data_IF_334473177590
#
_entry.id   IF_334473177590
#
_cell.length_a   1.000
_cell.length_b   1.000
_cell.length_c   1.000
_cell.angle_alpha   90.00
_cell.angle_beta   90.00
_cell.angle_gamma   90.00
#
_symmetry.space_group_name_H-M   'P 1'
#
loop_
_entity.id
_entity.type
_entity.pdbx_description
1 polymer ?
#
# COMPACT_ATOMS: atom_id res chain seq x y z
N UNK A 1 -1.88 -0.77 14.42
CA UNK A 1 -1.49 -1.33 13.26
C UNK A 1 -0.10 -0.71 12.93
N UNK A 2 1.40 -1.49 13.92
CA UNK A 2 2.34 -0.28 13.97
C UNK A 2 3.63 -0.99 12.89
N UNK A 3 3.98 -0.15 11.71
CA UNK A 3 5.15 -0.10 10.84
C UNK A 3 6.88 -0.07 11.98
N UNK A 4 7.36 -1.88 11.38
CA UNK A 4 8.40 -1.68 11.84
C UNK A 4 9.68 -2.44 10.78
N UNK A 5 10.66 -2.12 11.01
CA UNK A 5 11.79 -2.13 10.24
C UNK A 5 12.18 -3.63 10.48
N UNK A 6 12.37 -4.58 9.24
CA UNK A 6 12.55 -5.70 9.38
C UNK A 6 13.59 -6.27 8.41
N UNK A 7 15.09 -7.31 8.11
CA UNK A 7 15.82 -7.71 7.65
C UNK A 7 14.82 -8.80 6.53
N UNK A 8 13.68 -9.00 6.64
CA UNK A 8 13.11 -10.49 5.62
C UNK A 8 12.98 -9.85 4.46
N UNK A 9 13.48 -10.46 3.70
CA UNK A 9 12.98 -10.41 2.41
C UNK A 9 11.67 -10.27 1.83
N UNK A 10 11.26 -9.38 1.33
CA UNK A 10 9.67 -9.13 1.06
C UNK A 10 9.74 -9.45 -0.47
N UNK A 11 9.17 -10.46 -0.96
CA UNK A 11 8.45 -10.89 -2.61
C UNK A 11 8.21 -9.66 -3.22
N UNK A 12 8.45 -8.93 -3.38
CA UNK A 12 7.45 -7.94 -4.64
C UNK A 12 7.04 -7.98 -5.67
N UNK A 13 5.77 -7.98 -5.60
CA UNK A 13 4.90 -8.40 -6.90
C UNK A 13 4.37 -6.90 -7.66
N UNK A 14 4.80 -6.51 -8.87
CA UNK A 14 3.86 -5.61 -9.38
C UNK A 14 2.14 -5.58 -9.48
N UNK A 15 1.71 -4.14 -9.02
CA UNK A 15 0.07 -4.40 -8.89
C UNK A 15 0.50 -2.93 -9.27
N UNK A 16 -1.27 -3.02 -9.93
CA UNK A 16 -1.09 -1.64 -10.62
C UNK A 16 -2.32 -1.34 -9.70
N UNK A 17 -1.91 -0.29 -9.01
CA UNK A 17 -2.84 0.37 -8.42
C UNK A 17 -4.35 1.06 -8.64
N UNK A 18 -5.20 0.55 -8.55
CA UNK A 18 -6.49 0.33 -9.18
C UNK A 18 -7.29 1.86 -8.80
N UNK A 19 -7.69 1.89 -7.18
CA UNK A 19 -8.29 3.11 -6.90
C UNK A 19 -7.84 3.66 -5.67
N UNK A 20 -7.66 4.76 -4.89
CA UNK A 20 -7.31 5.40 -3.84
C UNK A 20 -8.57 6.45 -3.36
N UNK A 21 -8.84 6.18 -2.08
CA UNK A 21 -9.71 6.63 -0.91
C UNK A 21 -8.96 7.19 0.37
N UNK A 22 -9.19 8.42 0.37
CA UNK A 22 -8.51 9.28 1.47
C UNK A 22 -9.76 9.76 2.09
N UNK A 23 -9.93 9.58 3.76
CA UNK A 23 -10.86 10.16 4.57
C UNK A 23 -10.59 11.10 5.34
N UNK A 24 -10.75 11.84 6.46
CA UNK A 24 -10.31 11.96 7.41
C UNK A 24 -9.79 11.00 8.27
N UNK A 25 -10.07 9.71 8.97
CA UNK A 25 -8.94 8.58 9.25
C UNK A 25 -8.05 8.05 8.74
N UNK A 26 -8.52 7.13 7.37
CA UNK A 26 -7.84 6.09 6.36
C UNK A 26 -7.53 6.70 5.02
N UNK A 27 -6.15 6.64 4.60
CA UNK A 27 -6.10 6.09 3.46
C UNK A 27 -5.90 4.88 3.04
N UNK A 28 -6.58 4.90 1.84
CA UNK A 28 -6.94 3.43 1.69
C UNK A 28 -6.43 3.36 -0.12
N UNK A 29 -5.57 2.21 -0.30
CA UNK A 29 -5.67 1.73 -1.76
C UNK A 29 -6.25 0.29 -1.98
N UNK A 30 -7.00 0.14 -3.28
CA UNK A 30 -6.94 -1.46 -4.08
C UNK A 30 -6.06 -0.87 -5.43
N UNK A 31 -5.97 -2.77 -5.53
CA UNK A 31 -5.11 -3.11 -6.47
C UNK A 31 -5.72 -3.80 -7.48
N UNK A 32 -5.80 -4.33 -8.54
CA UNK A 32 -6.33 -5.24 -9.48
C UNK A 32 -5.54 -6.35 -9.01
N UNK A 33 -6.60 -7.47 -9.19
CA UNK A 33 -6.43 -9.54 -9.29
C UNK A 33 -5.42 -9.58 -10.37
N UNK A 34 -4.38 -10.34 -10.00
CA UNK A 34 -3.05 -10.70 -11.70
C UNK A 34 -4.38 -11.99 -12.41
N UNK A 35 -4.29 -11.20 -13.52
CA UNK A 35 -5.43 -12.32 -14.74
C UNK A 35 -6.48 -11.63 -14.55
N UNK A 36 -7.02 -10.45 -14.30
CA UNK A 36 -8.37 -9.84 -14.60
C UNK A 36 -8.48 -9.79 -16.37
N UNK A 37 -7.99 -10.77 -16.87
CA UNK A 37 -8.15 -10.57 -18.24
C UNK A 37 -10.17 -10.96 -18.57
N UNK A 38 -10.14 -11.41 -17.82
CA UNK A 38 -11.98 -12.12 -17.82
C UNK A 38 -13.01 -11.26 -16.88
N UNK A 39 -12.73 -9.98 -16.08
CA UNK A 39 -13.42 -9.33 -14.90
C UNK A 39 -12.03 -8.35 -13.94
N UNK A 40 -12.48 -7.81 -14.07
CA UNK A 40 -12.04 -6.60 -12.89
C UNK A 40 -12.81 -6.72 -11.65
N UNK A 41 -11.95 -7.64 -10.84
CA UNK A 41 -12.50 -7.58 -9.84
C UNK A 41 -10.65 -7.26 -8.85
N UNK A 42 -11.16 -6.44 -7.84
CA UNK A 42 -10.42 -5.65 -6.61
C UNK A 42 -9.94 -7.02 -5.95
N UNK A 43 -8.29 -6.81 -5.74
CA UNK A 43 -8.32 -7.90 -4.51
C UNK A 43 -7.86 -6.94 -3.22
N UNK A 44 -8.10 -7.69 -2.11
CA UNK A 44 -8.26 -6.71 -0.66
C UNK A 44 -6.49 -6.97 -0.39
N UNK A 45 -5.63 -6.97 -0.73
CA UNK A 45 -4.29 -6.40 -0.36
C UNK A 45 -4.13 -5.30 -0.05
N UNK A 46 -5.11 -4.42 0.32
CA UNK A 46 -5.36 -3.44 0.50
C UNK A 46 -4.43 -2.81 1.67
N UNK A 47 -3.95 -1.70 0.99
CA UNK A 47 -3.21 -0.66 2.26
C UNK A 47 -4.08 0.23 2.77
N UNK A 48 -4.96 -0.05 4.17
CA UNK A 48 -5.44 0.76 4.76
C UNK A 48 -4.38 1.30 5.91
N UNK A 49 -4.44 2.68 6.30
CA UNK A 49 -3.67 3.17 6.92
C UNK A 49 -4.61 4.21 8.04
N UNK A 50 -4.35 3.77 8.94
CA UNK A 50 -4.42 5.36 10.09
C UNK A 50 -3.76 6.63 9.68
N UNK A 51 -4.28 8.04 10.04
CA UNK A 51 -3.51 9.12 9.68
C UNK A 51 -1.96 9.19 10.33
N UNK A 52 -1.62 8.63 11.50
CA UNK A 52 -0.75 8.52 12.65
C UNK A 52 0.55 7.31 11.34
N UNK A 53 -0.15 6.29 11.00
CA UNK A 53 0.65 4.89 10.18
C UNK A 53 1.21 5.77 8.79
N UNK A 54 -0.03 6.82 7.85
CA UNK A 54 0.44 7.62 6.96
C UNK A 54 1.34 8.32 7.16
N UNK A 55 1.40 9.29 7.99
CA UNK A 55 2.34 9.72 8.50
C UNK A 55 3.96 9.10 8.47
N UNK A 56 3.95 7.92 9.50
CA UNK A 56 5.13 7.74 9.53
C UNK A 56 5.54 6.76 8.33
N UNK A 57 4.73 6.46 7.49
CA UNK A 57 4.78 5.42 6.19
C UNK A 57 5.71 6.81 5.39
N UNK A 58 5.08 8.02 5.25
CA UNK A 58 5.54 9.12 4.79
C UNK A 58 7.35 9.02 4.84
N UNK A 59 7.53 9.58 5.75
CA UNK A 59 8.89 9.74 6.67
C UNK A 59 9.95 8.49 6.45
N UNK A 60 9.77 7.16 6.36
CA UNK A 60 10.14 5.98 5.69
C UNK A 60 10.47 6.39 4.16
N UNK A 61 9.55 6.33 3.42
CA UNK A 61 9.78 6.71 2.13
C UNK A 61 10.68 7.62 1.72
N UNK A 62 10.27 8.35 2.34
CA UNK A 62 11.60 9.80 2.14
C UNK A 62 12.54 9.68 2.27
N UNK A 63 12.86 9.05 3.55
CA UNK A 63 14.53 8.24 3.83
C UNK A 63 15.10 7.41 3.12
N UNK A 64 13.92 6.38 2.25
CA UNK A 64 14.19 5.43 1.04
C UNK A 64 14.64 6.29 0.14
N UNK A 65 13.99 6.97 -0.58
CA UNK A 65 14.24 7.55 -1.83
C UNK A 65 15.37 8.64 -1.66
N UNK A 66 16.00 9.52 -0.59
CA UNK A 66 16.94 10.29 -0.30
C UNK A 66 18.55 9.02 -0.02
N UNK A 67 18.37 8.27 -0.54
CA UNK A 67 19.74 7.35 -0.95
C UNK A 67 20.04 7.49 -2.40
#
# INVERSE_FOLDING_TARGET
>A
MDIRHCDRKIAAKEKTVAEVNMDERYFSMWVYEAGAETGMRLSPLSIQLERKNAELLKELLEEYLSK
#
